data_IF_234960766691
#
_entry.id   IF_234960766691
#
_cell.length_a   1.000
_cell.length_b   1.000
_cell.length_c   1.000
_cell.angle_alpha   90.00
_cell.angle_beta   90.00
_cell.angle_gamma   90.00
#
_symmetry.space_group_name_H-M   'P 1'
#
loop_
_entity.id
_entity.type
_entity.pdbx_description
1 polymer ?
#
# COMPACT_ATOMS: atom_id res chain seq x y z
N UNK A 1 -6.29 11.74 16.43
CA UNK A 1 -6.15 10.47 15.66
C UNK A 1 -6.01 9.94 17.11
N UNK A 2 -7.15 8.64 17.34
CA UNK A 2 -6.53 7.83 18.76
C UNK A 2 -5.50 6.34 17.93
N UNK A 3 -4.58 6.02 18.20
CA UNK A 3 -3.92 4.81 17.68
C UNK A 3 -4.43 3.81 17.41
N UNK A 4 -4.90 3.59 18.86
CA UNK A 4 -5.69 2.15 19.14
C UNK A 4 -6.74 1.33 18.36
N UNK A 5 -7.69 2.46 17.94
CA UNK A 5 -8.74 2.53 17.01
C UNK A 5 -8.67 2.14 15.79
N UNK A 6 -7.21 2.02 15.06
CA UNK A 6 -6.61 1.74 14.10
C UNK A 6 -5.66 0.31 14.43
N UNK A 7 -5.27 0.01 15.38
CA UNK A 7 -5.00 -1.67 15.67
C UNK A 7 -6.44 -2.33 15.81
N UNK A 8 -7.42 -1.66 16.39
CA UNK A 8 -8.30 -2.75 16.64
C UNK A 8 -9.25 -3.35 15.23
N UNK A 9 -9.51 -2.23 14.59
CA UNK A 9 -9.81 -1.96 13.13
C UNK A 9 -9.39 -3.15 12.23
N UNK A 10 -7.67 -3.18 12.36
CA UNK A 10 -7.05 -4.33 11.88
C UNK A 10 -6.75 -5.76 12.57
N UNK A 11 -7.15 -5.54 13.57
CA UNK A 11 -7.20 -7.06 14.79
C UNK A 11 -8.10 -7.51 14.93
N UNK A 12 -9.67 -6.94 14.50
CA UNK A 12 -10.89 -7.32 13.79
C UNK A 12 -11.07 -7.81 12.52
N UNK A 13 -10.08 -7.19 11.56
CA UNK A 13 -10.37 -7.39 10.08
C UNK A 13 -11.48 -6.39 9.51
N UNK A 14 -11.84 -5.26 10.00
CA UNK A 14 -13.06 -4.89 9.60
C UNK A 14 -12.03 -3.33 9.04
N UNK A 15 -10.96 -3.74 7.85
CA UNK A 15 -10.87 -3.25 6.73
C UNK A 15 -11.39 -2.63 5.67
N UNK A 16 -12.45 -2.51 5.69
CA UNK A 16 -13.28 -1.77 4.50
C UNK A 16 -13.05 -1.24 3.48
N UNK A 17 -11.87 -0.45 3.75
CA UNK A 17 -10.71 0.48 3.47
C UNK A 17 -9.99 -0.24 2.24
N UNK A 18 -9.28 -1.26 2.53
CA UNK A 18 -8.80 -1.94 1.64
C UNK A 18 -9.30 -2.44 0.42
N UNK A 19 -8.95 -2.02 -1.03
CA UNK A 19 -9.61 -2.27 -2.31
C UNK A 19 -9.75 -4.16 -2.64
N UNK A 20 -8.49 -4.42 -2.31
CA UNK A 20 -8.21 -5.77 -2.51
C UNK A 20 -7.48 -5.94 -4.20
N UNK A 21 -7.49 -5.10 -4.81
CA UNK A 21 -6.78 -4.77 -5.85
C UNK A 21 -6.01 -3.22 -5.91
N UNK A 22 -5.50 -3.25 -7.56
CA UNK A 22 -4.88 -1.84 -7.19
C UNK A 22 -5.82 -0.55 -7.88
N UNK A 23 -5.56 0.44 -7.22
CA UNK A 23 -6.43 1.12 -7.12
C UNK A 23 -6.73 1.62 -8.57
N UNK A 24 -7.53 2.06 -9.39
CA UNK A 24 -7.92 2.41 -10.35
C UNK A 24 -7.83 3.95 -10.75
N UNK A 25 -7.81 4.77 -10.10
CA UNK A 25 -7.09 6.08 -10.56
C UNK A 25 -5.70 6.09 -10.41
N UNK A 26 -4.92 5.19 -9.85
CA UNK A 26 -3.25 4.92 -9.59
C UNK A 26 -2.80 4.73 -10.99
N UNK A 27 -3.83 3.21 -11.49
CA UNK A 27 -3.32 2.30 -12.67
C UNK A 27 -3.63 3.29 -13.84
N UNK A 28 -4.84 4.27 -14.06
CA UNK A 28 -4.73 4.83 -15.21
C UNK A 28 -4.05 6.17 -15.45
N UNK A 29 -3.45 6.85 -14.46
CA UNK A 29 -2.98 8.12 -14.54
C UNK A 29 -1.41 8.09 -14.11
N UNK A 30 -1.08 6.52 -13.77
CA UNK A 30 0.73 6.85 -13.55
C UNK A 30 1.15 7.18 -14.07
N UNK A 31 1.18 6.73 -15.23
CA UNK A 31 1.93 7.16 -16.27
C UNK A 31 2.00 8.80 -16.55
N UNK A 32 0.87 9.07 -16.65
CA UNK A 32 1.23 10.76 -16.97
C UNK A 32 1.57 11.64 -15.11
N UNK A 33 1.93 10.55 -14.59
CA UNK A 33 2.39 11.07 -13.14
C UNK A 33 3.97 11.36 -13.00
N UNK A 34 4.23 9.93 -13.76
CA UNK A 34 6.06 9.23 -13.01
C UNK A 34 6.46 10.03 -14.45
N UNK A 35 5.75 9.49 -15.61
CA UNK A 35 6.28 9.77 -17.30
C UNK A 35 7.66 8.71 -17.14
N UNK A 36 8.85 9.08 -17.67
CA UNK A 36 9.94 7.74 -17.43
C UNK A 36 10.49 7.83 -16.75
N UNK A 37 10.46 8.96 -15.14
CA UNK A 37 10.83 8.38 -14.21
C UNK A 37 10.60 7.46 -13.49
N UNK A 38 11.42 6.62 -13.00
CA UNK A 38 11.92 5.49 -11.69
C UNK A 38 12.30 5.90 -10.02
N UNK A 39 11.92 7.11 -10.05
CA UNK A 39 11.88 7.37 -8.79
C UNK A 39 11.46 6.96 -7.32
N UNK A 40 11.68 7.08 -6.32
CA UNK A 40 11.57 6.27 -5.52
C UNK A 40 9.99 7.09 -4.55
N UNK A 41 8.75 6.39 -4.54
CA UNK A 41 7.70 6.70 -4.24
C UNK A 41 7.05 6.03 -2.67
N UNK A 42 6.86 7.36 -1.89
CA UNK A 42 6.45 6.95 -0.83
C UNK A 42 5.10 6.96 -0.43
N UNK A 43 4.60 6.00 0.41
CA UNK A 43 3.03 5.77 0.67
C UNK A 43 2.71 5.67 2.04
N UNK A 44 2.18 6.77 2.49
CA UNK A 44 2.13 7.07 4.09
C UNK A 44 0.88 6.57 3.95
N UNK A 45 0.70 6.02 5.26
CA UNK A 45 -0.49 5.17 5.64
C UNK A 45 -0.89 4.12 5.19
N UNK A 46 0.06 3.01 4.77
CA UNK A 46 0.18 2.12 3.32
C UNK A 46 -0.60 0.96 3.17
N UNK A 47 -0.96 0.81 4.70
CA UNK A 47 -1.61 -0.77 5.08
C UNK A 47 -1.58 -1.70 4.50
N UNK A 48 -1.89 -2.45 3.41
CA UNK A 48 -1.06 -3.64 2.71
C UNK A 48 -1.57 -3.30 1.29
N UNK A 49 -1.38 -2.06 0.64
CA UNK A 49 -1.91 -1.63 -0.40
C UNK A 49 -1.68 -2.22 -1.79
N UNK A 50 -2.10 -3.06 -2.88
CA UNK A 50 -1.08 -3.63 -3.72
C UNK A 50 -0.64 -2.46 -4.47
N UNK A 51 -1.21 -1.42 -4.81
CA UNK A 51 -0.38 -0.29 -5.33
C UNK A 51 1.48 -0.56 -5.25
N UNK A 52 1.79 -0.63 -4.18
CA UNK A 52 3.47 -0.66 -3.63
C UNK A 52 4.04 -2.12 -4.79
N UNK A 53 3.19 -3.07 -4.76
CA UNK A 53 3.82 -3.87 -5.57
C UNK A 53 3.89 -3.71 -6.87
N UNK A 54 2.50 -3.48 -7.07
CA UNK A 54 2.14 -2.77 -9.03
C UNK A 54 3.43 -1.29 -9.40
N UNK A 55 3.84 -0.54 -8.67
CA UNK A 55 4.76 0.34 -8.26
C UNK A 55 5.70 -0.24 -8.32
N UNK A 56 6.39 -1.06 -7.28
CA UNK A 56 7.62 -1.64 -7.56
C UNK A 56 8.02 -2.12 -8.89
N UNK A 57 7.20 -3.31 -9.55
CA UNK A 57 7.21 -4.20 -11.31
C UNK A 57 7.32 -3.32 -12.11
N UNK A 58 6.95 -1.67 -11.63
CA UNK A 58 7.73 -0.79 -12.99
C UNK A 58 8.79 -0.21 -12.57
N UNK A 59 9.61 -0.64 -11.73
CA UNK A 59 10.89 -0.14 -11.42
C UNK A 59 10.97 1.13 -10.38
N UNK A 60 10.10 1.20 -9.77
CA UNK A 60 9.95 2.36 -8.83
C UNK A 60 10.50 1.50 -7.22
N UNK A 61 11.46 2.34 -6.52
CA UNK A 61 11.97 1.80 -5.47
C UNK A 61 10.62 2.02 -4.40
N UNK A 62 10.06 1.91 -3.50
CA UNK A 62 9.08 1.97 -2.31
C UNK A 62 9.27 2.49 -1.41
N UNK A 63 8.59 2.96 -0.61
CA UNK A 63 8.76 3.42 1.48
C UNK A 63 7.80 3.76 1.54
N UNK A 64 6.93 2.14 1.96
CA UNK A 64 5.75 2.38 2.79
C UNK A 64 5.51 2.68 4.36
N UNK A 65 4.87 3.61 4.92
CA UNK A 65 4.68 3.67 6.46
C UNK A 65 3.16 3.37 6.91
N UNK A 66 3.50 2.75 7.97
CA UNK A 66 2.13 1.73 7.93
C UNK A 66 2.47 1.66 10.08
N UNK A 67 1.27 1.53 10.78
CA UNK A 67 1.52 1.95 11.99
C UNK A 67 0.95 0.31 12.41
N UNK A 68 0.20 -0.16 11.71
CA UNK A 68 -0.55 -1.92 11.90
C UNK A 68 1.09 -2.82 11.77
N UNK A 69 1.33 -3.71 12.64
CA UNK A 69 2.52 -4.73 12.03
C UNK A 69 1.44 -6.02 11.75
N UNK A 70 0.21 -5.51 11.81
CA UNK A 70 -0.90 -7.03 10.99
C UNK A 70 -0.87 -6.47 9.81
N UNK A 71 -0.87 -5.37 8.75
CA UNK A 71 -0.84 -4.95 7.79
C UNK A 71 0.30 -4.88 7.34
N UNK A 72 1.22 -4.70 7.99
CA UNK A 72 2.62 -4.79 7.55
C UNK A 72 3.17 -6.72 6.99
N UNK A 73 2.79 -7.32 7.49
CA UNK A 73 2.96 -8.99 7.65
C UNK A 73 2.19 -9.45 6.74
N UNK A 74 1.09 -9.30 6.43
CA UNK A 74 0.18 -9.75 5.52
C UNK A 74 0.35 -8.83 4.07
N UNK A 75 0.87 -8.05 4.23
CA UNK A 75 1.53 -7.38 3.27
C UNK A 75 2.44 -8.18 1.98
N UNK A 76 3.41 -8.76 3.12
CA UNK A 76 4.61 -9.45 2.41
C UNK A 76 4.11 -10.96 2.04
N UNK A 77 3.14 -11.26 3.30
CA UNK A 77 2.98 -12.91 3.40
C UNK A 77 1.75 -13.63 2.06
N UNK A 78 1.02 -11.90 1.91
CA UNK A 78 0.28 -12.25 0.32
C UNK A 78 0.89 -12.03 -0.89
N UNK A 79 1.81 -11.16 -1.33
CA UNK A 79 2.78 -11.52 -2.07
C UNK A 79 4.12 -12.77 -2.46
N UNK A 80 3.72 -13.11 -1.65
CA UNK A 80 4.54 -14.70 -1.32
C UNK A 80 5.94 -14.30 -0.68
N UNK A 81 6.25 -13.52 -0.18
CA UNK A 81 7.16 -12.16 0.51
C UNK A 81 7.38 -12.76 1.85
#
# INVERSE_FOLDING_TARGET
MEHQFWHERWAKSEIGFHEGTVNQYLHDHWADVAGDRTDGVFVPLCGKAHDMWWLHDRGHPIIGVELSQIACRDFFEEAGE
#
